data_IF_571841403969
#
_entry.id   IF_571841403969
#
_cell.length_a   1.000
_cell.length_b   1.000
_cell.length_c   1.000
_cell.angle_alpha   90.00
_cell.angle_beta   90.00
_cell.angle_gamma   90.00
#
_symmetry.space_group_name_H-M   'P 1'
#
loop_
_entity.id
_entity.type
_entity.pdbx_description
1 polymer ?
#
# COMPACT_ATOMS: atom_id res chain seq x y z
N UNK A 1 0.91 -18.62 -8.06
CA UNK A 1 0.91 -17.25 -7.44
C UNK A 1 -0.75 -17.20 -7.43
N UNK A 2 -1.68 -18.23 -6.97
CA UNK A 2 -3.16 -17.89 -7.08
C UNK A 2 -3.40 -16.92 -6.74
N UNK A 3 -4.59 -16.02 -7.15
CA UNK A 3 -5.52 -15.14 -6.35
C UNK A 3 -6.52 -15.38 -6.12
N UNK A 4 -6.79 -15.37 -5.10
CA UNK A 4 -7.92 -16.43 -3.96
C UNK A 4 -9.52 -15.31 -3.85
N UNK A 5 -9.51 -14.74 -4.40
CA UNK A 5 -10.75 -13.75 -4.22
C UNK A 5 -10.92 -12.99 -5.72
N UNK A 6 -12.40 -13.44 -5.97
CA UNK A 6 -12.65 -13.09 -7.44
C UNK A 6 -12.41 -11.76 -7.81
N UNK A 7 -12.97 -10.61 -6.86
CA UNK A 7 -12.99 -9.01 -6.71
C UNK A 7 -11.66 -8.35 -7.02
N UNK A 8 -10.34 -8.87 -6.89
CA UNK A 8 -9.23 -8.52 -7.07
C UNK A 8 -9.04 -8.46 -8.83
N UNK A 9 -8.17 -7.52 -9.24
CA UNK A 9 -7.71 -7.94 -10.90
C UNK A 9 -6.09 -8.25 -10.75
N UNK A 10 -5.79 -9.79 -11.38
CA UNK A 10 -4.34 -9.96 -11.78
C UNK A 10 -3.99 -9.14 -12.71
N UNK A 11 -4.81 -8.31 -13.53
CA UNK A 11 -4.44 -7.86 -15.11
C UNK A 11 -3.71 -6.49 -14.59
N UNK A 12 -2.47 -6.41 -15.39
CA UNK A 12 -1.55 -5.47 -15.40
C UNK A 12 -2.02 -3.83 -15.75
N UNK A 13 -2.93 -4.08 -16.79
CA UNK A 13 -3.90 -2.81 -17.12
C UNK A 13 -4.69 -2.26 -16.22
N UNK A 14 -5.19 -3.23 -15.30
CA UNK A 14 -6.42 -2.71 -14.45
C UNK A 14 -5.13 -1.74 -13.10
N UNK A 15 -4.49 -2.87 -12.99
CA UNK A 15 -3.58 -2.59 -11.75
C UNK A 15 -2.85 -0.87 -11.88
N UNK A 16 -2.70 -0.84 -13.08
CA UNK A 16 -2.25 0.57 -13.54
C UNK A 16 -2.89 1.74 -13.11
N UNK A 17 -3.84 1.36 -13.87
CA UNK A 17 -5.14 2.62 -13.70
C UNK A 17 -5.63 3.00 -12.16
N UNK A 18 -5.71 2.06 -11.64
CA UNK A 18 -5.85 2.19 -9.87
C UNK A 18 -4.71 2.72 -9.20
N UNK A 19 -3.57 2.43 -9.48
CA UNK A 19 -2.00 3.65 -8.89
C UNK A 19 -2.68 4.44 -9.31
N UNK A 20 -2.30 4.70 -10.36
CA UNK A 20 -2.22 6.49 -11.07
C UNK A 20 -3.54 7.47 -10.86
N UNK A 21 -4.49 6.53 -10.63
CA UNK A 21 -6.19 7.50 -10.48
C UNK A 21 -6.37 7.17 -9.17
N UNK A 22 -5.95 6.82 -8.19
CA UNK A 22 -6.05 6.99 -6.76
C UNK A 22 -6.24 8.34 -6.38
N UNK A 23 -7.51 8.11 -5.24
CA UNK A 23 -7.63 9.41 -4.24
C UNK A 23 -6.47 9.90 -3.54
N UNK A 24 -6.46 10.94 -2.96
CA UNK A 24 -5.26 11.74 -1.93
C UNK A 24 -5.10 10.67 -1.00
N UNK A 25 -6.30 10.48 0.05
CA UNK A 25 -5.73 9.26 1.09
C UNK A 25 -5.60 8.14 0.56
N UNK A 26 -5.88 7.35 -0.48
CA UNK A 26 -5.12 6.03 -1.07
C UNK A 26 -3.23 6.87 -1.48
N UNK A 27 -3.42 7.72 -2.04
CA UNK A 27 -2.12 7.73 -2.18
C UNK A 27 -1.00 8.08 -1.04
N UNK A 28 -1.63 8.56 -0.49
CA UNK A 28 -0.76 8.95 1.18
C UNK A 28 -0.64 7.99 1.63
N UNK A 29 -1.40 6.63 1.31
CA UNK A 29 -0.94 4.96 2.09
C UNK A 29 0.08 4.41 1.30
N UNK A 30 0.13 4.72 0.06
CA UNK A 30 0.89 4.33 -1.02
C UNK A 30 2.41 4.67 -0.83
N UNK A 31 2.17 6.05 -0.68
CA UNK A 31 3.77 6.54 -0.62
C UNK A 31 4.24 6.85 1.18
N UNK A 32 3.68 5.62 1.50
CA UNK A 32 4.30 5.79 2.81
C UNK A 32 5.81 5.01 2.92
N UNK A 33 6.61 5.40 4.12
CA UNK A 33 7.90 5.45 4.40
C UNK A 33 8.20 3.76 5.47
N UNK A 34 9.04 3.23 5.55
CA UNK A 34 9.42 2.80 6.86
C UNK A 34 9.91 3.14 7.87
N UNK A 35 9.29 2.87 9.27
CA UNK A 35 10.15 3.39 10.36
C UNK A 35 11.67 3.13 10.70
N UNK A 36 12.61 4.22 11.36
CA UNK A 36 14.33 3.84 12.12
C UNK A 36 13.68 2.92 13.14
N UNK A 37 14.47 1.59 13.30
CA UNK A 37 14.29 0.65 14.24
C UNK A 37 14.09 1.26 15.71
N UNK A 38 14.42 2.03 16.47
CA UNK A 38 14.34 3.17 17.45
C UNK A 38 13.03 3.53 17.84
N UNK A 39 12.69 4.13 16.62
CA UNK A 39 10.92 4.50 16.31
C UNK A 39 9.81 3.30 16.03
N UNK A 40 10.01 2.45 15.53
CA UNK A 40 9.56 0.97 15.83
C UNK A 40 9.31 0.73 17.29
N UNK A 41 10.30 0.21 17.71
CA UNK A 41 10.59 -0.24 18.91
C UNK A 41 9.59 1.02 20.38
N UNK A 42 9.46 2.38 19.90
CA UNK A 42 8.89 3.47 20.80
C UNK A 42 7.36 3.71 20.45
N UNK A 43 7.34 2.86 19.36
CA UNK A 43 5.83 3.49 18.19
C UNK A 43 5.30 2.30 18.36
N UNK A 44 5.68 1.34 18.20
CA UNK A 44 5.20 -0.76 17.65
C UNK A 44 4.49 -0.50 16.11
N UNK A 45 5.27 0.63 16.07
CA UNK A 45 4.33 0.60 14.32
C UNK A 45 5.28 0.39 13.21
N UNK A 46 5.46 0.00 11.76
CA UNK A 46 5.86 -0.54 10.84
C UNK A 46 6.41 0.50 9.85
N UNK A 47 5.40 1.47 9.66
CA UNK A 47 5.84 2.53 8.47
C UNK A 47 5.26 3.95 9.40
N UNK A 48 5.54 4.89 8.74
CA UNK A 48 4.60 5.82 8.64
C UNK A 48 3.26 5.78 8.16
N UNK A 49 1.90 5.96 8.89
CA UNK A 49 0.86 5.97 8.18
C UNK A 49 0.68 7.39 7.70
#
# INVERSE_FOLDING_TARGET
>A
MAKVSTSVSSSRRKSRRAHFNAPSSVRHQIMSAPLSKELREKHKVRSSK
#
